data_IF_147932959266
#
_entry.id   IF_147932959266
#
_cell.length_a   1.000
_cell.length_b   1.000
_cell.length_c   1.000
_cell.angle_alpha   90.00
_cell.angle_beta   90.00
_cell.angle_gamma   90.00
#
_symmetry.space_group_name_H-M   'P 1'
#
loop_
_entity.id
_entity.type
_entity.pdbx_description
1 polymer ?
#
# COMPACT_ATOMS: atom_id res chain seq x y z
N UNK A 1 -11.76 41.71 -51.49
CA UNK A 1 -11.51 41.32 -53.33
C UNK A 1 -10.43 40.20 -52.81
N UNK A 2 -10.86 38.56 -52.51
CA UNK A 2 -9.71 37.64 -52.57
C UNK A 2 -9.35 37.32 -51.38
N UNK A 3 -9.95 36.69 -50.28
CA UNK A 3 -10.32 35.26 -50.15
C UNK A 3 -8.85 34.16 -50.33
N UNK A 4 -8.88 33.65 -49.70
CA UNK A 4 -8.07 32.24 -49.79
C UNK A 4 -8.16 31.20 -48.63
N UNK A 5 -9.10 30.69 -48.13
CA UNK A 5 -9.23 29.61 -47.39
C UNK A 5 -8.15 28.25 -47.61
N UNK A 6 -7.79 27.48 -47.40
CA UNK A 6 -7.84 25.40 -47.39
C UNK A 6 -8.51 25.43 -46.47
N UNK A 7 -9.45 24.80 -46.67
CA UNK A 7 -9.72 23.34 -47.52
C UNK A 7 -9.65 22.36 -46.50
N UNK A 8 -10.88 21.71 -45.84
CA UNK A 8 -10.96 20.54 -45.05
C UNK A 8 -9.90 19.18 -45.79
N UNK A 9 -9.64 18.61 -44.82
CA UNK A 9 -9.25 17.27 -44.76
C UNK A 9 -10.15 16.63 -43.41
N UNK A 10 -11.51 15.99 -43.37
CA UNK A 10 -11.72 15.45 -42.66
C UNK A 10 -11.07 13.67 -43.12
N UNK A 11 -10.45 13.04 -42.30
CA UNK A 11 -10.17 12.02 -41.91
C UNK A 11 -10.78 11.14 -41.24
N UNK A 12 -12.04 10.45 -41.77
CA UNK A 12 -12.73 9.29 -40.83
C UNK A 12 -12.17 8.30 -40.53
N UNK A 13 -11.41 8.14 -39.31
CA UNK A 13 -10.97 6.49 -39.31
C UNK A 13 -12.03 5.66 -38.61
N UNK A 14 -12.82 5.62 -39.03
CA UNK A 14 -13.87 4.00 -38.99
C UNK A 14 -12.77 2.90 -38.24
N UNK A 15 -12.67 2.97 -36.85
CA UNK A 15 -12.13 1.85 -36.40
C UNK A 15 -13.21 1.06 -35.54
N UNK A 16 -13.67 0.13 -36.04
CA UNK A 16 -14.57 -0.51 -35.78
C UNK A 16 -14.15 -1.94 -34.48
N UNK A 17 -13.50 -1.48 -33.13
CA UNK A 17 -13.75 -2.12 -32.03
C UNK A 17 -14.64 -3.76 -32.12
N UNK A 18 -13.91 -4.82 -32.68
CA UNK A 18 -14.31 -5.74 -32.59
C UNK A 18 -14.33 -6.20 -30.88
N UNK A 19 -15.46 -6.37 -30.65
CA UNK A 19 -16.03 -7.09 -28.54
C UNK A 19 -15.05 -8.55 -28.75
N UNK A 20 -13.67 -8.68 -28.78
CA UNK A 20 -13.08 -10.26 -28.68
C UNK A 20 -13.07 -10.12 -27.06
N UNK A 21 -14.00 -10.66 -26.44
CA UNK A 21 -14.55 -10.85 -25.51
C UNK A 21 -13.62 -12.47 -24.78
N UNK A 22 -12.62 -11.82 -24.04
CA UNK A 22 -11.56 -13.13 -23.48
C UNK A 22 -12.84 -13.71 -22.49
N UNK A 23 -12.84 -14.78 -22.42
CA UNK A 23 -13.44 -16.04 -21.52
C UNK A 23 -12.81 -15.44 -20.30
N UNK A 24 -13.60 -15.35 -19.39
CA UNK A 24 -12.86 -15.42 -17.84
C UNK A 24 -12.84 -16.61 -17.36
N UNK A 25 -11.70 -16.92 -17.17
CA UNK A 25 -10.99 -18.19 -15.91
C UNK A 25 -12.60 -18.74 -15.62
N UNK A 26 -13.41 -19.62 -15.42
CA UNK A 26 -14.32 -20.23 -14.51
C UNK A 26 -13.02 -20.72 -13.40
N UNK A 27 -14.04 -20.16 -12.17
CA UNK A 27 -13.83 -20.89 -10.94
C UNK A 27 -13.80 -22.57 -11.06
N UNK A 28 -12.62 -23.39 -10.58
CA UNK A 28 -13.42 -24.37 -10.16
C UNK A 28 -14.34 -24.96 -9.25
N UNK A 29 -15.76 -25.16 -9.35
CA UNK A 29 -16.85 -25.62 -8.15
C UNK A 29 -16.46 -26.96 -7.30
N UNK A 30 -15.85 -26.36 -6.12
CA UNK A 30 -15.37 -27.81 -5.27
C UNK A 30 -16.93 -28.60 -5.14
N UNK A 31 -16.14 -30.05 -5.00
CA UNK A 31 -17.43 -30.91 -4.93
C UNK A 31 -18.56 -30.79 -3.77
N UNK A 32 -19.57 -30.96 -4.64
CA UNK A 32 -20.92 -30.52 -4.04
C UNK A 32 -20.60 -31.51 -2.63
N UNK A 33 -21.52 -30.98 -1.08
CA UNK A 33 -21.07 -31.80 0.06
C UNK A 33 -22.51 -32.45 0.28
N UNK A 34 -22.47 -34.10 0.34
CA UNK A 34 -23.43 -34.63 0.22
C UNK A 34 -24.55 -34.69 1.19
N UNK A 35 -25.51 -34.26 1.11
CA UNK A 35 -26.52 -34.22 1.71
C UNK A 35 -26.55 -35.41 2.64
N UNK A 36 -27.05 -34.98 4.10
CA UNK A 36 -27.80 -35.96 5.31
C UNK A 36 -26.66 -35.99 5.98
N UNK A 37 -25.88 -35.52 6.69
CA UNK A 37 -25.59 -35.65 8.50
C UNK A 37 -25.94 -34.74 9.10
N UNK A 38 -27.44 -35.57 9.82
CA UNK A 38 -27.75 -34.70 11.05
C UNK A 38 -26.31 -35.01 12.45
N UNK A 39 -26.07 -33.96 12.75
CA UNK A 39 -25.44 -33.59 13.92
C UNK A 39 -26.24 -33.94 14.72
N UNK A 40 -26.21 -35.09 15.54
CA UNK A 40 -26.89 -35.86 16.65
C UNK A 40 -26.01 -35.52 17.91
N UNK A 41 -26.32 -34.55 18.57
CA UNK A 41 -25.78 -34.42 19.97
C UNK A 41 -25.54 -35.72 21.17
N UNK A 42 -24.93 -35.47 21.64
CA UNK A 42 -24.49 -36.27 22.90
C UNK A 42 -23.36 -37.55 22.35
N UNK A 43 -22.25 -37.47 22.83
CA UNK A 43 -21.46 -38.49 24.43
C UNK A 43 -20.52 -38.05 24.40
N UNK A 44 -20.96 -37.31 26.09
CA UNK A 44 -19.64 -36.90 26.50
C UNK A 44 -18.82 -38.14 27.67
N UNK A 45 -17.68 -38.58 27.00
CA UNK A 45 -16.58 -39.62 27.33
C UNK A 45 -15.76 -38.71 27.89
N UNK A 46 -15.89 -39.28 29.29
CA UNK A 46 -15.24 -39.20 30.25
C UNK A 46 -14.33 -40.33 30.55
N UNK A 47 -13.31 -40.43 29.53
CA UNK A 47 -12.21 -41.49 29.94
C UNK A 47 -11.02 -40.76 30.55
N UNK A 48 -11.11 -40.50 31.77
CA UNK A 48 -9.63 -40.65 32.19
C UNK A 48 -8.52 -41.70 31.97
N UNK A 49 -7.98 -41.07 30.78
CA UNK A 49 -6.51 -42.11 30.58
C UNK A 49 -5.59 -41.40 31.34
N UNK A 50 -4.84 -41.92 31.86
CA UNK A 50 -3.09 -41.97 32.48
C UNK A 50 -2.54 -42.15 31.14
N UNK A 51 -2.66 -41.46 30.08
CA UNK A 51 -1.51 -41.06 29.36
C UNK A 51 -1.09 -39.80 29.44
N UNK A 52 0.45 -40.53 29.58
CA UNK A 52 1.37 -38.47 29.56
C UNK A 52 0.65 -37.80 28.45
N UNK A 53 0.58 -36.62 29.01
CA UNK A 53 -0.27 -35.71 27.99
C UNK A 53 0.77 -34.88 26.90
N UNK A 54 1.18 -35.61 25.85
CA UNK A 54 2.32 -34.91 25.16
C UNK A 54 1.35 -33.88 24.35
N UNK A 55 0.37 -33.89 24.38
CA UNK A 55 -0.54 -32.76 23.83
C UNK A 55 -0.55 -31.60 24.35
N UNK A 56 -0.98 -31.94 26.47
CA UNK A 56 -0.38 -30.61 27.06
C UNK A 56 0.70 -30.12 26.92
N UNK A 57 2.19 -31.09 26.58
CA UNK A 57 3.38 -30.32 26.65
C UNK A 57 3.62 -29.84 25.42
N UNK A 58 3.16 -30.33 24.14
CA UNK A 58 3.36 -29.84 22.72
C UNK A 58 2.62 -28.29 22.90
N UNK A 59 1.09 -28.37 23.35
CA UNK A 59 0.54 -26.70 23.65
C UNK A 59 1.31 -25.98 25.28
N UNK A 60 2.22 -26.08 26.11
CA UNK A 60 3.05 -25.71 26.87
C UNK A 60 4.21 -25.14 26.11
N UNK A 61 4.76 -26.39 25.32
CA UNK A 61 6.28 -25.83 24.57
C UNK A 61 6.04 -24.52 23.71
N UNK A 62 5.00 -24.66 22.80
CA UNK A 62 4.02 -23.50 21.98
C UNK A 62 3.40 -22.46 22.49
N UNK A 63 3.35 -22.37 23.85
CA UNK A 63 3.12 -21.30 24.57
C UNK A 63 4.52 -20.47 25.20
N UNK A 64 5.40 -21.50 25.87
CA UNK A 64 6.82 -20.78 25.85
C UNK A 64 7.54 -20.30 24.98
N UNK A 65 7.05 -20.54 23.54
CA UNK A 65 7.98 -19.88 22.73
C UNK A 65 7.47 -18.33 21.69
N UNK A 66 5.86 -18.13 22.49
CA UNK A 66 5.65 -17.03 22.50
C UNK A 66 6.48 -15.85 22.94
N UNK A 67 7.30 -15.47 22.38
CA UNK A 67 8.33 -14.18 22.41
C UNK A 67 7.32 -12.57 23.01
N UNK A 68 8.14 -12.81 24.16
CA UNK A 68 6.90 -11.83 25.25
C UNK A 68 6.74 -10.95 24.54
N UNK A 69 5.23 -10.50 24.89
CA UNK A 69 4.37 -9.84 24.27
C UNK A 69 4.34 -7.93 24.32
N UNK A 70 5.75 -7.80 25.51
CA UNK A 70 6.26 -6.22 25.77
C UNK A 70 6.95 -5.69 24.81
N UNK A 71 8.16 -6.88 24.01
CA UNK A 71 9.03 -6.30 23.06
C UNK A 71 8.58 -6.06 21.91
N UNK A 72 7.33 -6.36 21.35
CA UNK A 72 6.68 -5.96 20.29
C UNK A 72 5.63 -4.62 20.26
N UNK A 73 5.13 -4.74 21.70
CA UNK A 73 4.76 -3.55 22.11
C UNK A 73 5.39 -2.57 22.04
N UNK A 74 6.86 -2.20 22.79
CA UNK A 74 7.64 -1.26 22.92
C UNK A 74 8.24 -0.75 21.11
N UNK A 75 8.08 -1.73 20.73
CA UNK A 75 8.80 -1.24 19.24
C UNK A 75 7.63 -0.65 18.71
N UNK A 76 6.21 -1.23 18.85
CA UNK A 76 5.21 -0.42 18.14
C UNK A 76 4.70 1.03 18.33
N UNK A 77 4.89 1.07 19.60
CA UNK A 77 4.68 2.63 20.17
C UNK A 77 5.93 3.33 20.09
N UNK A 78 7.11 2.98 19.78
CA UNK A 78 8.72 4.05 19.08
C UNK A 78 8.15 4.35 17.72
N UNK A 79 7.50 3.12 17.01
CA UNK A 79 7.27 4.08 15.72
C UNK A 79 5.71 4.98 15.52
N UNK A 80 5.01 4.07 16.37
CA UNK A 80 4.23 4.82 16.47
C UNK A 80 4.28 6.68 16.55
N UNK A 81 5.30 6.82 18.01
CA UNK A 81 6.10 8.22 18.60
C UNK A 81 6.88 9.22 17.12
N UNK A 82 7.34 8.05 16.36
CA UNK A 82 8.49 8.48 15.47
C UNK A 82 7.96 9.08 13.91
N UNK A 83 6.31 8.53 13.51
CA UNK A 83 5.51 9.02 12.72
C UNK A 83 4.42 10.07 13.22
N UNK A 84 4.36 9.89 14.24
CA UNK A 84 3.77 11.29 15.23
C UNK A 84 4.33 12.58 15.06
N UNK A 85 5.48 12.32 15.46
CA UNK A 85 6.89 13.58 15.36
C UNK A 85 6.85 14.01 13.73
N UNK A 86 6.89 12.89 12.55
CA UNK A 86 7.28 13.44 11.02
C UNK A 86 6.30 14.16 11.04
N UNK A 87 5.03 13.73 11.11
CA UNK A 87 3.80 14.10 11.07
C UNK A 87 3.38 15.19 11.34
N UNK A 88 3.44 15.70 12.32
CA UNK A 88 3.33 17.42 13.23
C UNK A 88 4.52 17.96 12.15
N UNK A 89 5.93 17.96 12.70
CA UNK A 89 6.89 18.07 11.51
C UNK A 89 6.48 19.43 10.54
N UNK A 90 5.93 17.57 9.64
CA UNK A 90 4.97 18.60 8.60
C UNK A 90 4.16 19.11 8.17
N UNK A 91 3.10 19.16 9.11
CA UNK A 91 2.16 19.68 9.31
C UNK A 91 2.35 21.26 9.88
N UNK A 92 3.27 21.39 10.67
CA UNK A 92 3.98 22.64 10.84
C UNK A 92 3.98 23.05 9.48
N UNK A 93 4.52 23.04 8.76
CA UNK A 93 5.22 23.47 7.23
C UNK A 93 4.43 23.62 6.12
N UNK A 94 3.65 22.57 5.90
CA UNK A 94 2.36 22.37 5.04
C UNK A 94 1.13 22.88 5.18
N UNK A 95 0.87 22.69 6.45
CA UNK A 95 -0.48 23.06 6.88
C UNK A 95 -0.52 23.23 8.19
N UNK A 96 -0.15 24.73 8.94
CA UNK A 96 -0.39 25.13 10.25
C UNK A 96 -0.98 25.02 10.61
N UNK A 97 -2.49 25.21 10.26
CA UNK A 97 -3.52 25.19 11.25
C UNK A 97 -4.34 23.86 11.61
N UNK A 98 -3.62 22.90 10.93
CA UNK A 98 -3.69 21.40 11.64
C UNK A 98 -2.92 21.19 12.93
N UNK A 99 -1.67 21.58 12.18
CA UNK A 99 -0.36 21.37 13.20
C UNK A 99 -1.00 21.86 14.83
N UNK A 100 -2.16 23.21 14.68
CA UNK A 100 -2.48 23.60 16.07
C UNK A 100 -3.99 23.07 16.33
N UNK A 101 -4.22 22.80 15.44
CA UNK A 101 -5.45 21.76 15.98
C UNK A 101 -5.29 20.58 16.77
N UNK A 102 -4.02 19.85 16.24
CA UNK A 102 -3.25 18.46 16.71
C UNK A 102 -2.67 19.01 18.51
N UNK A 103 -1.73 20.04 18.36
CA UNK A 103 -1.62 20.88 19.52
C UNK A 103 -2.43 20.94 20.83
N UNK A 104 -3.65 21.56 20.25
CA UNK A 104 -4.56 22.39 21.16
C UNK A 104 -5.43 20.88 21.79
N UNK A 105 -5.82 19.60 20.96
CA UNK A 105 -6.34 18.68 21.13
C UNK A 105 -5.28 18.25 22.05
N UNK A 106 -3.41 18.00 21.95
CA UNK A 106 -3.19 17.27 23.16
C UNK A 106 -2.84 17.36 24.24
N UNK A 107 -3.41 19.10 24.39
CA UNK A 107 -3.37 19.51 25.49
C UNK A 107 -4.61 19.59 26.26
N UNK A 108 -5.91 19.50 25.55
CA UNK A 108 -6.91 19.26 26.39
C UNK A 108 -7.98 17.93 26.53
N UNK A 109 -7.71 16.79 25.11
CA UNK A 109 -8.34 15.76 25.28
C UNK A 109 -6.89 14.69 24.45
N UNK A 110 -6.20 14.15 25.45
CA UNK A 110 -5.28 12.87 24.93
C UNK A 110 -6.07 11.70 23.63
N UNK A 111 -7.44 11.55 24.49
CA UNK A 111 -8.20 10.10 23.26
C UNK A 111 -8.73 11.18 22.45
N UNK A 112 -9.30 12.25 22.41
CA UNK A 112 -9.54 13.18 20.94
C UNK A 112 -8.31 12.96 20.19
N UNK A 113 -7.11 13.75 21.05
CA UNK A 113 -6.20 14.10 20.27
C UNK A 113 -5.82 12.57 19.75
N UNK A 114 -5.44 11.38 20.04
CA UNK A 114 -4.96 10.28 19.61
C UNK A 114 -5.63 9.72 18.66
N UNK A 115 -7.18 9.69 18.03
CA UNK A 115 -8.37 9.40 17.51
C UNK A 115 -7.63 10.21 16.38
N UNK A 116 -7.84 11.59 16.14
CA UNK A 116 -7.57 12.45 15.70
C UNK A 116 -6.02 12.33 14.23
N UNK A 117 -5.30 11.88 15.70
CA UNK A 117 -3.84 11.33 14.94
C UNK A 117 -3.55 10.74 13.72
N UNK A 118 -4.36 9.27 14.15
CA UNK A 118 -4.45 8.61 13.63
C UNK A 118 -5.74 8.71 12.30
N UNK A 119 -6.29 9.71 12.16
CA UNK A 119 -6.80 9.72 11.32
C UNK A 119 -5.69 10.50 10.13
N UNK A 120 -5.25 12.07 10.68
CA UNK A 120 -3.90 12.51 10.04
C UNK A 120 -3.23 11.58 9.14
N UNK A 121 -2.79 10.96 10.03
CA UNK A 121 -1.59 9.80 9.90
C UNK A 121 -2.04 9.05 8.59
N UNK A 122 -3.75 8.53 8.47
CA UNK A 122 -3.98 7.74 7.58
C UNK A 122 -4.35 8.80 5.94
N UNK A 123 -4.62 9.96 5.86
CA UNK A 123 -4.71 11.01 5.31
C UNK A 123 -3.23 11.43 4.68
N UNK A 124 -2.80 11.85 5.37
CA UNK A 124 -1.07 12.75 4.90
C UNK A 124 -0.01 11.61 4.72
N UNK A 125 -0.14 10.63 4.82
CA UNK A 125 0.95 9.63 4.94
C UNK A 125 1.22 9.27 3.37
N UNK A 126 0.31 8.88 2.98
CA UNK A 126 0.59 9.20 1.64
C UNK A 126 1.27 10.26 0.68
N UNK A 127 0.79 11.26 0.72
CA UNK A 127 1.41 12.41 0.62
C UNK A 127 2.94 12.42 0.56
N UNK A 128 3.46 12.73 1.70
CA UNK A 128 4.40 12.11 2.81
C UNK A 128 5.32 11.24 1.73
N UNK A 129 4.75 10.05 1.57
CA UNK A 129 5.77 9.34 1.14
C UNK A 129 6.35 9.41 -0.41
N UNK A 130 4.84 10.46 -0.86
CA UNK A 130 4.93 10.39 -2.62
C UNK A 130 5.66 12.11 -2.58
N UNK A 131 5.99 12.67 -1.64
CA UNK A 131 6.70 14.18 -1.58
C UNK A 131 8.62 13.40 -2.31
N UNK A 132 8.71 12.52 -1.50
CA UNK A 132 10.46 12.11 -2.03
C UNK A 132 10.78 11.19 -2.88
N UNK A 133 9.93 10.61 -3.27
CA UNK A 133 9.22 9.52 -4.42
C UNK A 133 8.85 10.36 -6.02
N UNK A 134 7.84 10.93 -5.87
CA UNK A 134 6.91 11.22 -6.92
C UNK A 134 6.36 12.58 -6.70
N UNK A 135 6.91 13.42 -6.64
CA UNK A 135 6.28 14.87 -6.37
C UNK A 135 5.19 15.37 -7.12
N UNK A 136 4.99 15.34 -8.32
CA UNK A 136 4.20 15.17 -8.98
C UNK A 136 2.70 14.40 -8.33
N UNK A 137 2.76 13.16 -8.16
CA UNK A 137 1.69 12.92 -7.74
C UNK A 137 1.67 13.17 -5.93
N UNK A 138 2.53 13.59 -4.94
CA UNK A 138 1.96 14.39 -4.16
C UNK A 138 1.56 15.72 -4.56
N UNK A 139 1.52 16.65 -5.18
CA UNK A 139 0.54 17.62 -5.58
C UNK A 139 -0.96 17.26 -5.94
N UNK A 140 -0.55 15.98 -6.85
CA UNK A 140 -2.49 16.04 -6.95
C UNK A 140 -2.71 14.71 -5.82
N UNK A 141 -2.41 14.77 -4.70
CA UNK A 141 -3.20 14.15 -3.53
C UNK A 141 -2.84 15.50 -2.61
N UNK A 142 -2.64 16.25 -2.53
CA UNK A 142 -2.75 17.37 -1.64
C UNK A 142 -4.17 18.29 -2.74
N UNK A 143 -4.19 18.04 -3.54
CA UNK A 143 -5.15 18.87 -4.13
C UNK A 143 -6.66 17.99 -4.13
N UNK A 144 -6.57 16.44 -3.83
CA UNK A 144 -7.51 15.82 -3.85
C UNK A 144 -8.04 15.60 -2.02
N UNK A 145 -7.39 16.03 -1.26
CA UNK A 145 -7.49 15.92 0.07
C UNK A 145 -8.28 17.33 0.49
N UNK A 146 -7.77 18.47 -0.25
CA UNK A 146 -8.81 19.63 -0.31
C UNK A 146 -9.84 19.40 -0.45
N UNK A 147 -10.14 19.17 -1.81
CA UNK A 147 -11.30 18.88 -2.69
C UNK A 147 -12.52 17.73 -1.51
N UNK A 148 -11.83 16.77 -0.88
CA UNK A 148 -12.39 15.99 0.02
C UNK A 148 -12.83 16.79 1.28
N UNK A 149 -12.38 17.42 1.81
CA UNK A 149 -12.82 18.45 3.01
C UNK A 149 -13.76 19.58 2.38
N UNK A 150 -13.85 19.99 1.62
CA UNK A 150 -14.66 21.20 0.52
C UNK A 150 -16.10 20.32 0.58
N UNK A 151 -16.06 18.76 0.15
CA UNK A 151 -17.17 17.98 -0.38
C UNK A 151 -17.50 17.57 0.80
N UNK A 152 -16.88 17.25 2.12
CA UNK A 152 -17.62 17.08 3.03
C UNK A 152 -18.05 18.86 3.95
N UNK A 153 -17.92 19.44 3.63
CA UNK A 153 -18.22 20.81 4.07
C UNK A 153 -19.24 21.39 3.12
N UNK A 154 -19.54 20.89 2.06
CA UNK A 154 -21.27 21.03 0.98
C UNK A 154 -21.78 20.31 1.39
N UNK A 155 -22.00 19.04 1.82
CA UNK A 155 -22.72 17.25 1.95
C UNK A 155 -23.19 18.34 3.70
N UNK A 156 -22.93 19.23 4.58
CA UNK A 156 -22.99 19.18 5.52
C UNK A 156 -23.70 20.68 5.69
N UNK A 157 -23.42 21.58 4.91
CA UNK A 157 -24.35 22.45 4.41
C UNK A 157 -25.69 22.15 3.98
N UNK A 158 -25.99 21.40 2.79
CA UNK A 158 -26.72 21.01 2.32
C UNK A 158 -27.59 20.04 3.53
N UNK A 159 -27.47 19.41 4.35
CA UNK A 159 -27.73 18.68 5.52
C UNK A 159 -28.82 19.54 5.98
N UNK A 160 -28.29 20.96 5.95
CA UNK A 160 -29.23 21.92 7.43
C UNK A 160 -29.48 22.70 6.73
N UNK A 161 -29.59 23.14 5.14
CA UNK A 161 -30.02 23.99 4.75
C UNK A 161 -31.52 23.92 4.11
N UNK A 162 -32.44 24.43 4.63
CA UNK A 162 -34.07 24.50 4.10
C UNK A 162 -34.34 25.11 3.21
N UNK A 163 -33.81 26.14 2.62
CA UNK A 163 -33.90 26.39 1.19
C UNK A 163 -33.68 25.99 0.07
N UNK A 164 -34.45 25.61 -0.73
CA UNK A 164 -34.47 25.00 -1.29
C UNK A 164 -33.82 25.64 -3.04
N UNK A 165 -33.79 26.38 -3.04
CA UNK A 165 -33.27 27.37 -3.93
C UNK A 165 -31.47 27.70 -4.06
N UNK A 166 -31.12 27.18 -2.48
CA UNK A 166 -29.83 27.59 -2.07
C UNK A 166 -28.96 26.32 -1.97
N UNK A 167 -29.86 25.32 -1.37
CA UNK A 167 -29.93 23.77 -2.02
C UNK A 167 -29.65 23.27 -2.91
N UNK A 168 -30.11 24.31 -4.19
CA UNK A 168 -29.67 23.61 -5.76
C UNK A 168 -28.44 24.02 -5.94
N UNK A 169 -27.83 25.50 -5.48
CA UNK A 169 -26.83 25.86 -5.93
C UNK A 169 -25.48 25.67 -5.03
N UNK A 170 -25.85 25.22 -3.76
CA UNK A 170 -24.88 23.88 -3.06
C UNK A 170 -24.61 22.10 -3.58
N UNK A 171 -25.76 22.07 -4.44
CA UNK A 171 -25.52 20.68 -4.82
C UNK A 171 -24.72 21.19 -5.80
N UNK A 172 -25.27 21.92 -7.19
CA UNK A 172 -24.33 22.22 -8.10
C UNK A 172 -22.88 22.19 -7.77
N UNK A 173 -22.49 23.18 -6.69
CA UNK A 173 -20.73 23.23 -6.46
C UNK A 173 -20.38 21.97 -5.84
N UNK A 174 -21.42 21.06 -5.10
CA UNK A 174 -20.60 19.80 -5.25
C UNK A 174 -20.14 18.95 -6.28
N UNK A 175 -21.74 19.03 -7.26
CA UNK A 175 -20.90 18.15 -8.60
C UNK A 175 -19.68 18.43 -9.10
N UNK A 176 -19.68 20.17 -9.19
CA UNK A 176 -17.96 20.65 -9.31
C UNK A 176 -17.24 20.09 -8.75
N UNK A 177 -16.95 20.40 -7.52
CA UNK A 177 -16.19 19.15 -6.59
C UNK A 177 -15.87 17.99 -6.88
N UNK A 178 -17.15 17.18 -7.40
CA UNK A 178 -17.22 15.95 -7.61
C UNK A 178 -16.41 15.66 -9.32
N UNK A 179 -16.46 16.77 -10.12
CA UNK A 179 -16.18 16.18 -11.26
C UNK A 179 -14.21 16.78 -10.98
N UNK A 180 -14.10 17.64 -10.47
CA UNK A 180 -12.52 17.60 -10.64
C UNK A 180 -11.91 16.70 -9.83
N UNK A 181 -12.65 15.89 -8.50
CA UNK A 181 -12.03 14.91 -7.86
C UNK A 181 -12.04 13.93 -8.91
N UNK A 182 -12.70 13.67 -9.71
CA UNK A 182 -13.14 12.55 -10.89
C UNK A 182 -11.45 12.32 -11.70
N UNK A 183 -11.32 13.84 -12.46
CA UNK A 183 -9.95 14.35 -13.17
C UNK A 183 -8.86 13.71 -12.38
N UNK A 184 -8.91 14.51 -11.03
CA UNK A 184 -7.81 14.27 -10.18
C UNK A 184 -7.58 12.50 -10.29
N UNK A 185 -8.71 11.65 -9.52
CA UNK A 185 -8.14 10.54 -9.67
C UNK A 185 -8.17 9.76 -10.80
N UNK A 186 -8.23 10.42 -12.05
CA UNK A 186 -7.50 9.75 -13.19
C UNK A 186 -5.78 10.02 -13.33
N UNK A 187 -5.78 11.39 -13.19
CA UNK A 187 -4.37 11.92 -12.89
C UNK A 187 -3.62 10.84 -11.95
N UNK A 188 -3.97 10.55 -10.90
CA UNK A 188 -3.58 9.90 -9.74
C UNK A 188 -3.35 8.20 -10.73
N UNK A 189 -4.00 7.36 -10.96
CA UNK A 189 -3.96 7.07 -12.03
C UNK A 189 -2.92 6.42 -12.29
N UNK A 190 -2.81 7.40 -13.79
CA UNK A 190 -2.04 7.81 -15.07
C UNK A 190 -0.35 7.87 -14.13
N UNK A 191 -0.30 8.69 -13.04
CA UNK A 191 1.11 9.18 -12.52
C UNK A 191 1.73 7.73 -12.05
N UNK A 192 0.87 7.03 -11.13
CA UNK A 192 1.09 5.03 -10.57
C UNK A 192 1.47 4.19 -10.83
N UNK A 193 0.88 4.41 -12.62
CA UNK A 193 0.98 3.53 -13.81
C UNK A 193 2.68 4.09 -14.13
N UNK A 194 2.69 5.38 -14.88
CA UNK A 194 4.13 5.63 -15.23
C UNK A 194 5.17 5.19 -14.57
N UNK A 195 5.05 5.55 -12.96
CA UNK A 195 6.18 4.94 -11.91
C UNK A 195 6.16 3.58 -11.69
N UNK A 196 5.10 2.80 -11.96
CA UNK A 196 4.89 1.09 -11.86
C UNK A 196 6.07 1.03 -13.57
N UNK A 197 5.25 1.68 -14.52
CA UNK A 197 6.35 1.47 -16.00
C UNK A 197 8.00 1.85 -15.26
N UNK A 198 8.41 2.69 -14.71
CA UNK A 198 9.52 3.14 -14.69
C UNK A 198 10.18 1.96 -13.81
N UNK A 199 9.53 1.35 -12.70
CA UNK A 199 10.29 0.59 -11.51
C UNK A 199 10.59 -0.98 -12.70
N UNK A 200 9.35 -1.31 -13.39
CA UNK A 200 9.34 -2.65 -14.08
C UNK A 200 10.64 -2.06 -15.48
N UNK A 201 11.01 -0.95 -16.11
CA UNK A 201 12.08 -1.12 -16.49
C UNK A 201 13.77 -1.29 -15.91
N UNK A 202 13.38 -0.73 -14.59
CA UNK A 202 14.77 -0.85 -13.67
C UNK A 202 14.70 -2.59 -13.64
N UNK A 203 14.05 -2.90 -13.12
CA UNK A 203 14.10 -4.25 -12.43
C UNK A 203 14.16 -4.91 -13.71
N UNK A 204 14.18 -5.11 -14.88
CA UNK A 204 14.14 -5.83 -15.76
C UNK A 204 15.90 -5.95 -16.26
N UNK A 205 16.04 -4.26 -16.09
CA UNK A 205 18.12 -3.71 -16.34
C UNK A 205 18.44 -4.79 -15.08
N UNK A 206 18.14 -4.61 -13.81
CA UNK A 206 18.74 -5.14 -12.74
C UNK A 206 18.94 -7.08 -12.94
N UNK A 207 17.55 -7.59 -13.66
CA UNK A 207 17.55 -8.79 -14.11
C UNK A 207 18.92 -9.25 -14.90
N UNK A 208 18.43 -8.63 -16.20
CA UNK A 208 19.65 -8.51 -16.94
C UNK A 208 21.10 -8.64 -16.31
N UNK A 209 21.72 -7.55 -16.28
CA UNK A 209 22.64 -7.98 -14.96
C UNK A 209 23.33 -8.42 -14.73
N UNK A 210 22.46 -9.05 -13.40
CA UNK A 210 22.37 -10.07 -12.57
C UNK A 210 22.80 -11.50 -13.69
N UNK A 211 22.10 -11.45 -14.59
CA UNK A 211 22.00 -12.87 -15.45
C UNK A 211 23.19 -12.62 -16.62
N UNK A 212 23.80 -11.53 -16.89
CA UNK A 212 25.24 -11.47 -17.43
C UNK A 212 26.21 -11.75 -16.54
N UNK A 213 26.32 -11.29 -15.14
CA UNK A 213 27.19 -11.94 -13.99
C UNK A 213 27.22 -13.09 -13.92
N UNK A 214 26.16 -13.98 -13.86
CA UNK A 214 26.33 -15.44 -13.31
C UNK A 214 26.55 -15.83 -14.57
N UNK A 215 26.24 -15.55 -16.06
CA UNK A 215 26.84 -16.71 -17.24
C UNK A 215 28.80 -16.02 -16.89
N UNK A 216 29.22 -14.70 -17.15
CA UNK A 216 30.41 -14.68 -16.66
C UNK A 216 31.31 -15.17 -15.67
N UNK A 217 30.69 -15.85 -14.75
CA UNK A 217 31.30 -16.79 -13.37
C UNK A 217 31.15 -17.82 -13.80
N UNK A 218 30.05 -18.47 -14.92
CA UNK A 218 30.02 -19.73 -15.61
C UNK A 218 30.94 -20.13 -16.14
N UNK A 219 31.33 -19.23 -16.79
CA UNK A 219 32.52 -18.98 -18.39
C UNK A 219 34.18 -18.84 -17.18
N UNK A 220 34.17 -18.51 -16.72
CA UNK A 220 35.52 -18.25 -15.50
C UNK A 220 35.52 -19.57 -14.07
N UNK A 221 34.05 -20.39 -14.33
CA UNK A 221 34.33 -21.42 -13.42
C UNK A 221 35.42 -22.06 -12.80
N UNK A 222 35.94 -22.94 -14.38
CA UNK A 222 36.85 -23.90 -14.21
C UNK A 222 38.34 -22.89 -13.99
N UNK A 223 38.99 -21.49 -14.49
CA UNK A 223 40.18 -20.91 -13.52
C UNK A 223 39.64 -20.83 -12.37
N UNK A 224 38.95 -20.05 -11.77
CA UNK A 224 38.71 -19.58 -10.54
C UNK A 224 38.51 -20.93 -9.38
N UNK A 225 38.22 -22.38 -9.93
CA UNK A 225 38.11 -23.81 -9.32
C UNK A 225 39.75 -24.04 -9.46
N UNK A 226 40.68 -23.99 -10.40
CA UNK A 226 42.37 -24.54 -10.20
C UNK A 226 42.88 -23.27 -8.87
N UNK A 227 42.43 -21.90 -9.73
CA UNK A 227 42.81 -21.14 -8.52
C UNK A 227 42.88 -21.13 -7.03
N UNK A 228 41.37 -21.36 -6.86
CA UNK A 228 41.50 -21.87 -5.44
C UNK A 228 42.21 -23.13 -5.24
N UNK A 229 42.28 -24.42 -5.94
CA UNK A 229 43.16 -25.39 -5.88
C UNK A 229 44.14 -25.00 -5.39
N UNK A 230 44.91 -24.12 -6.35
CA UNK A 230 46.24 -23.97 -6.23
C UNK A 230 46.62 -23.04 -4.95
N UNK A 231 45.63 -22.14 -4.46
CA UNK A 231 45.59 -21.99 -3.05
C UNK A 231 45.74 -22.50 -2.02
N UNK A 232 44.61 -23.63 -1.74
CA UNK A 232 44.82 -24.75 -0.94
C UNK A 232 45.63 -25.57 -0.84
N UNK A 233 46.14 -25.97 -1.96
CA UNK A 233 47.94 -26.91 -2.30
C UNK A 233 48.82 -26.20 -1.53
N UNK A 234 48.99 -24.66 -1.56
CA UNK A 234 50.12 -23.63 -1.41
C UNK A 234 49.87 -22.69 -0.05
N UNK A 235 48.55 -23.17 0.60
CA UNK A 235 48.25 -22.53 2.11
C UNK A 235 48.65 -23.91 3.31
N UNK A 236 50.45 -23.42 2.94
CA UNK A 236 50.33 -23.67 4.08
C UNK A 236 50.41 -23.05 5.85
N UNK A 237 49.02 -23.39 5.92
CA UNK A 237 48.71 -23.09 7.26
C UNK A 237 49.69 -23.79 8.12
N UNK A 238 50.63 -23.13 8.67
CA UNK A 238 51.78 -23.18 10.14
C UNK A 238 50.70 -23.58 11.04
N UNK A 239 50.16 -24.99 10.80
CA UNK A 239 49.05 -25.73 12.64
C UNK A 239 50.52 -25.12 13.07
N UNK A 240 50.81 -24.66 13.81
CA UNK A 240 51.09 -24.34 15.55
C UNK A 240 50.31 -25.29 16.11
N UNK A 241 50.74 -26.32 16.33
CA UNK A 241 50.68 -27.45 17.63
C UNK A 241 51.40 -27.19 18.72
N UNK A 242 52.13 -26.13 19.04
CA UNK A 242 52.67 -26.16 20.39
C UNK A 242 51.39 -25.56 21.58
#
# INVERSE_FOLDING_TARGET
MKSLLPSFLAIIFLSALSANAQPQPSVPKGPPMPPGQVIEDDQQFEGESDEPNVERERSREMREHRKPKQMQREGFRQQIKQRENELITWLEENDPNKAKELKALKETDLRAYARRMMFEMRNYRGIMEAQESNPALAEVLKKDMALKQQRNQLLEQIKVTKDEAKKQQLTAQLKEVLEQRFDLIVEKKQLRYEDLRKRLAELQKMVNESQAELETIKDKKDQQVEKHLEELLNSTERIDWN
#
